data_IF_881580270802
#
_entry.id   IF_881580270802
#
_cell.length_a   1.000
_cell.length_b   1.000
_cell.length_c   1.000
_cell.angle_alpha   90.00
_cell.angle_beta   90.00
_cell.angle_gamma   90.00
#
_symmetry.space_group_name_H-M   'P 1'
#
loop_
_entity.id
_entity.type
_entity.pdbx_description
1 polymer ?
#
# COMPACT_ATOMS: atom_id res chain seq x y z
N UNK A 1 3.11 -26.76 -19.28
CA UNK A 1 3.67 -25.49 -19.66
C UNK A 1 3.57 -25.58 -18.95
N UNK A 2 5.66 -25.62 -18.33
CA UNK A 2 6.14 -25.23 -17.64
C UNK A 2 5.95 -23.57 -17.08
N UNK A 3 5.30 -23.35 -16.06
CA UNK A 3 5.39 -22.60 -15.38
C UNK A 3 6.71 -21.38 -14.96
N UNK A 4 7.53 -20.38 -15.44
CA UNK A 4 9.00 -20.59 -14.95
C UNK A 4 8.85 -20.15 -13.56
N UNK A 5 9.83 -20.34 -12.92
CA UNK A 5 10.09 -20.73 -11.55
C UNK A 5 10.29 -19.05 -11.07
N UNK A 6 9.09 -18.39 -10.11
CA UNK A 6 8.99 -17.70 -9.25
C UNK A 6 10.09 -16.79 -8.71
N UNK A 7 10.30 -15.57 -9.14
CA UNK A 7 11.92 -14.69 -8.80
C UNK A 7 11.58 -14.13 -7.52
N UNK A 8 10.48 -14.49 -7.18
CA UNK A 8 10.27 -14.20 -5.59
C UNK A 8 10.78 -15.04 -4.73
N UNK A 9 11.21 -14.82 -3.60
CA UNK A 9 11.37 -15.43 -2.34
C UNK A 9 11.39 -15.02 -1.14
N UNK A 10 10.41 -16.47 -0.76
CA UNK A 10 9.61 -16.12 1.01
C UNK A 10 10.30 -15.61 1.83
N UNK A 11 10.33 -14.26 2.21
CA UNK A 11 10.76 -13.05 3.24
C UNK A 11 10.19 -14.08 4.47
N UNK A 12 9.04 -14.05 4.99
CA UNK A 12 8.44 -14.20 5.94
C UNK A 12 6.85 -14.91 5.72
N UNK A 13 7.03 -15.95 6.25
CA UNK A 13 5.82 -16.46 6.22
C UNK A 13 4.80 -16.59 7.20
N UNK A 14 4.57 -15.08 7.37
CA UNK A 14 3.52 -15.07 8.48
C UNK A 14 2.12 -15.10 8.62
N UNK A 15 1.44 -15.73 7.22
CA UNK A 15 0.28 -16.26 7.24
C UNK A 15 -1.09 -15.00 7.34
N UNK A 16 -0.47 -13.78 7.09
CA UNK A 16 -1.23 -12.38 7.26
C UNK A 16 -2.96 -13.28 6.37
N UNK A 17 -4.19 -12.87 7.08
CA UNK A 17 -5.13 -12.38 6.77
C UNK A 17 -5.05 -11.73 5.80
N UNK A 18 -4.71 -10.39 5.49
CA UNK A 18 -4.99 -9.42 4.46
C UNK A 18 -3.40 -8.60 4.41
N UNK A 19 -2.26 -9.02 4.58
CA UNK A 19 -1.23 -8.40 4.48
C UNK A 19 -1.19 -7.10 3.49
N UNK A 20 -0.71 -5.81 4.06
CA UNK A 20 -0.96 -4.76 2.91
C UNK A 20 0.22 -3.61 3.43
N UNK A 21 0.39 -2.48 2.76
CA UNK A 21 0.92 -1.28 3.60
C UNK A 21 2.54 -1.32 3.77
N UNK A 22 3.17 -2.14 2.98
CA UNK A 22 4.43 -2.31 3.16
C UNK A 22 5.47 -1.02 2.66
N UNK A 23 6.17 -0.99 3.98
CA UNK A 23 7.10 0.16 3.91
C UNK A 23 8.56 0.12 4.58
N UNK A 24 9.27 0.85 3.63
CA UNK A 24 10.27 0.83 4.39
C UNK A 24 11.38 1.74 4.84
N UNK A 25 12.04 1.35 6.13
CA UNK A 25 12.15 2.67 7.25
C UNK A 25 13.39 1.91 7.84
N UNK A 26 14.52 2.81 7.84
CA UNK A 26 15.28 2.42 8.75
C UNK A 26 16.35 1.11 9.20
N UNK A 27 16.08 0.24 7.60
CA UNK A 27 17.16 -1.07 7.42
C UNK A 27 15.92 -2.03 7.53
N UNK A 28 14.13 -1.52 7.94
CA UNK A 28 13.63 -2.82 8.37
C UNK A 28 12.21 -2.15 7.26
N UNK A 29 11.36 -3.79 6.93
CA UNK A 29 10.06 -3.70 6.18
C UNK A 29 9.48 -3.89 7.39
N UNK A 30 8.51 -2.74 7.53
CA UNK A 30 7.10 -2.66 8.18
C UNK A 30 5.72 -2.86 7.12
N UNK A 31 4.60 -3.68 7.52
CA UNK A 31 3.33 -3.82 6.97
C UNK A 31 2.21 -4.16 7.89
N UNK A 32 1.39 -4.26 7.64
CA UNK A 32 -0.22 -4.30 8.19
C UNK A 32 -0.73 -5.14 7.93
N UNK A 33 -1.36 -6.32 8.98
CA UNK A 33 -2.26 -7.72 8.59
C UNK A 33 -3.76 -6.84 8.59
N UNK A 34 -4.74 -6.35 7.76
CA UNK A 34 -5.78 -5.24 8.02
C UNK A 34 -7.03 -6.40 9.08
N UNK A 35 -7.11 -7.25 8.71
CA UNK A 35 -7.89 -8.09 8.94
C UNK A 35 -7.46 -9.13 10.21
N UNK A 36 -6.36 -9.35 10.20
CA UNK A 36 -5.52 -10.02 11.28
C UNK A 36 -5.65 -8.66 13.22
N UNK A 37 -5.64 -7.31 12.44
CA UNK A 37 -5.36 -6.49 13.59
C UNK A 37 -3.69 -6.32 13.89
N UNK A 38 -2.97 -6.18 13.18
CA UNK A 38 -1.62 -6.33 13.36
C UNK A 38 -1.14 -5.37 12.60
N UNK A 39 0.10 -4.83 13.40
CA UNK A 39 1.04 -4.28 13.03
C UNK A 39 2.38 -5.18 13.18
N UNK A 40 3.07 -5.65 11.81
CA UNK A 40 4.79 -6.37 11.46
C UNK A 40 5.69 -5.40 11.20
N UNK A 41 6.73 -6.03 11.60
CA UNK A 41 8.15 -5.37 11.49
C UNK A 41 8.81 -6.24 10.61
N UNK A 42 10.21 -6.14 10.19
CA UNK A 42 11.23 -7.65 9.54
C UNK A 42 12.09 -6.32 9.61
N UNK A 43 13.20 -7.08 10.39
CA UNK A 43 14.86 -6.30 10.95
C UNK A 43 15.56 -7.21 9.36
N UNK A 44 16.19 -5.88 8.22
CA UNK A 44 16.61 -6.73 7.43
C UNK A 44 18.43 -6.76 8.09
N UNK A 45 18.71 -6.42 9.56
CA UNK A 45 20.35 -6.87 9.89
C UNK A 45 20.50 -7.73 10.65
N UNK A 46 19.18 -7.97 11.55
CA UNK A 46 19.35 -9.83 12.45
C UNK A 46 18.41 -10.20 11.81
N UNK A 47 17.41 -10.55 10.89
CA UNK A 47 16.34 -10.83 10.35
C UNK A 47 14.88 -11.44 11.16
N UNK A 48 14.81 -10.29 12.75
CA UNK A 48 13.73 -10.35 13.73
C UNK A 48 12.85 -10.13 12.93
N UNK A 49 11.76 -10.85 13.64
CA UNK A 49 10.27 -10.41 13.52
C UNK A 49 9.28 -9.73 14.28
N UNK A 50 8.73 -8.93 14.50
CA UNK A 50 8.40 -8.31 15.18
C UNK A 50 6.65 -8.40 15.13
N UNK A 51 6.00 -8.20 15.91
CA UNK A 51 4.46 -8.00 16.28
C UNK A 51 3.19 -7.36 16.91
N UNK A 52 2.73 -6.82 16.38
CA UNK A 52 2.12 -5.54 17.26
C UNK A 52 -0.05 -6.27 17.30
N UNK A 53 -0.45 -6.25 18.37
CA UNK A 53 -1.95 -5.97 18.06
C UNK A 53 -2.25 -4.49 17.97
N UNK A 54 -3.08 -4.70 16.98
CA UNK A 54 -3.76 -3.48 16.79
C UNK A 54 -5.26 -2.96 17.36
N UNK A 55 -5.82 -2.36 17.32
CA UNK A 55 -7.53 -2.33 18.14
C UNK A 55 -8.42 -2.61 17.56
N UNK A 56 -8.39 -2.35 15.92
CA UNK A 56 -8.98 -2.74 14.67
C UNK A 56 -8.43 -2.78 13.59
N UNK A 57 -9.21 -3.14 12.59
CA UNK A 57 -8.85 -3.06 10.81
C UNK A 57 -7.61 -1.71 10.39
N UNK A 58 -6.68 -2.00 10.84
CA UNK A 58 -5.49 -1.22 10.38
C UNK A 58 -5.31 -1.52 8.93
N UNK A 59 -5.76 -0.62 7.94
CA UNK A 59 -5.41 -0.65 6.85
C UNK A 59 -4.09 0.25 6.26
N UNK A 60 -3.14 1.38 7.36
CA UNK A 60 -1.82 1.32 6.67
C UNK A 60 -0.38 1.97 7.65
N UNK A 61 0.16 1.81 7.28
CA UNK A 61 1.32 2.47 8.37
C UNK A 61 2.64 3.22 7.72
N UNK A 62 2.92 4.47 8.08
CA UNK A 62 3.95 5.14 6.84
C UNK A 62 4.16 5.91 8.62
N UNK A 63 6.16 6.20 8.15
CA UNK A 63 7.01 6.60 9.12
C UNK A 63 6.48 8.21 9.62
N UNK A 64 6.66 8.70 10.11
CA UNK A 64 6.82 10.39 10.41
C UNK A 64 8.24 10.67 10.74
N UNK A 65 8.07 11.90 11.03
CA UNK A 65 9.82 12.35 10.99
C UNK A 65 10.13 12.55 12.34
N UNK A 66 9.62 12.24 12.98
CA UNK A 66 10.15 12.23 14.74
C UNK A 66 10.23 10.57 14.95
N UNK A 67 10.24 9.93 14.27
CA UNK A 67 10.60 8.36 14.70
C UNK A 67 9.18 7.48 15.18
N UNK A 68 8.21 7.84 15.07
CA UNK A 68 7.39 6.86 14.78
C UNK A 68 6.33 6.81 13.94
N UNK A 69 5.28 6.07 14.22
CA UNK A 69 3.98 5.91 12.49
C UNK A 69 2.73 6.72 12.71
N UNK A 70 2.29 6.65 11.49
CA UNK A 70 0.75 7.57 11.26
C UNK A 70 0.58 5.99 10.68
N UNK A 71 -0.76 5.67 11.50
CA UNK A 71 -1.46 4.89 10.79
C UNK A 71 -2.97 4.81 10.64
N UNK A 72 -3.42 3.94 9.72
CA UNK A 72 -4.92 4.47 9.44
C UNK A 72 -6.19 3.63 10.09
N UNK A 73 -6.89 3.65 10.81
CA UNK A 73 -7.93 3.00 11.54
C UNK A 73 -9.23 3.44 11.28
N UNK A 74 -10.06 2.20 11.14
CA UNK A 74 -11.90 2.63 10.91
C UNK A 74 -12.38 4.30 11.29
N UNK A 75 -12.55 5.30 10.47
CA UNK A 75 -12.53 6.37 11.02
C UNK A 75 -11.35 7.52 11.48
N UNK A 76 -10.69 7.35 11.71
CA UNK A 76 -9.52 8.04 11.84
C UNK A 76 -8.27 7.94 11.89
N UNK A 77 -7.03 8.05 11.62
CA UNK A 77 -6.03 8.64 11.91
C UNK A 77 -5.08 8.07 13.16
N UNK A 78 -4.50 7.48 13.43
CA UNK A 78 -3.63 7.48 14.74
C UNK A 78 -2.19 7.76 14.36
N UNK A 79 -1.75 7.88 15.70
CA UNK A 79 0.08 7.22 15.90
C UNK A 79 0.13 6.28 16.69
N UNK A 80 1.43 5.12 15.99
CA UNK A 80 1.82 4.22 16.80
C UNK A 80 3.19 4.47 16.95
N UNK A 81 3.46 4.07 18.17
CA UNK A 81 4.93 3.65 18.36
C UNK A 81 5.21 2.32 18.94
N UNK A 82 6.57 1.51 18.07
CA UNK A 82 6.68 0.58 18.26
C UNK A 82 7.47 0.28 19.28
N UNK A 83 8.03 1.15 20.47
CA UNK A 83 8.53 1.30 21.72
C UNK A 83 7.90 0.65 23.59
N UNK A 84 6.20 1.31 22.99
CA UNK A 84 5.25 1.30 23.82
C UNK A 84 4.25 0.30 23.12
N UNK A 85 3.81 0.00 21.94
CA UNK A 85 3.16 -0.63 21.49
C UNK A 85 1.46 -0.30 21.25
N UNK A 86 1.82 1.22 21.68
CA UNK A 86 -0.22 1.75 22.03
C UNK A 86 -0.21 3.03 20.39
N UNK A 87 -1.37 2.89 20.48
CA UNK A 87 -1.75 3.53 19.83
C UNK A 87 -2.63 5.19 19.88
N UNK A 88 -2.48 5.87 19.59
CA UNK A 88 -3.29 7.60 20.02
C UNK A 88 -3.79 8.11 18.68
N UNK A 89 -5.32 7.92 19.09
CA UNK A 89 -5.84 9.32 18.01
C UNK A 89 -5.27 10.62 17.54
N UNK A 90 -5.47 10.32 15.91
CA UNK A 90 -4.80 12.29 16.27
C UNK A 90 -6.03 12.95 15.57
N UNK A 91 -6.99 12.21 14.68
CA UNK A 91 -8.06 13.10 13.67
C UNK A 91 -9.07 12.03 13.43
N UNK A 92 -10.22 11.97 13.67
CA UNK A 92 -11.55 11.60 13.12
C UNK A 92 -11.73 11.93 11.41
N UNK A 93 -11.94 10.86 10.39
CA UNK A 93 -11.92 10.94 9.14
C UNK A 93 -13.56 9.85 9.03
N UNK A 94 -14.32 11.28 8.45
CA UNK A 94 -15.62 10.54 7.48
C UNK A 94 -16.56 10.27 8.41
N UNK A 95 -16.96 11.04 9.64
CA UNK A 95 -17.66 10.83 10.63
C UNK A 95 -18.92 10.61 10.61
N UNK A 96 -19.84 10.68 9.45
CA UNK A 96 -20.95 10.25 8.96
C UNK A 96 -20.95 9.15 8.09
N UNK A 97 -20.05 8.18 7.94
CA UNK A 97 -19.86 7.07 7.01
C UNK A 97 -19.04 6.05 7.94
N UNK A 98 -20.24 5.03 8.65
CA UNK A 98 -19.83 4.53 9.95
C UNK A 98 -19.34 3.08 9.42
N UNK A 99 -19.52 3.12 7.90
CA UNK A 99 -19.10 1.84 7.06
C UNK A 99 -18.07 1.84 6.35
N UNK A 100 -17.49 3.08 6.68
CA UNK A 100 -16.31 3.12 5.54
C UNK A 100 -15.10 2.26 6.28
N UNK A 101 -14.37 2.19 5.73
CA UNK A 101 -12.46 2.20 6.37
C UNK A 101 -11.85 3.00 5.90
N UNK A 102 -10.54 3.29 6.43
CA UNK A 102 -9.34 3.60 5.52
C UNK A 102 -9.12 2.25 4.48
N UNK A 103 -8.23 2.75 3.79
CA UNK A 103 -7.47 1.42 2.38
C UNK A 103 -5.64 1.73 2.38
N UNK A 104 -5.74 2.28 1.51
CA UNK A 104 -4.59 2.50 1.06
C UNK A 104 -3.95 3.59 1.10
N UNK A 105 -2.69 4.08 1.47
CA UNK A 105 -1.83 5.80 2.04
C UNK A 105 -0.45 5.56 1.00
N UNK A 106 -0.07 6.80 1.07
CA UNK A 106 1.24 6.75 0.46
C UNK A 106 1.65 8.75 0.95
N UNK A 107 2.74 8.85 0.71
CA UNK A 107 3.81 10.20 1.13
C UNK A 107 4.02 10.68 0.29
N UNK A 108 3.96 12.07 0.09
CA UNK A 108 4.29 12.40 -0.93
C UNK A 108 5.44 13.30 -0.81
N UNK A 109 6.10 14.16 -1.68
CA UNK A 109 7.72 14.64 -1.41
C UNK A 109 7.93 15.95 -0.84
N UNK A 110 6.80 16.53 0.17
CA UNK A 110 6.57 17.60 0.92
C UNK A 110 6.08 16.73 2.47
N UNK A 111 6.24 15.49 2.69
CA UNK A 111 5.20 15.14 3.73
C UNK A 111 4.14 14.82 4.28
N UNK A 112 3.29 15.03 2.96
CA UNK A 112 1.38 15.23 3.29
C UNK A 112 1.45 13.83 2.58
N UNK A 113 0.08 12.96 3.71
CA UNK A 113 0.07 12.05 3.81
C UNK A 113 -1.45 11.71 2.72
N UNK A 114 -1.37 11.44 1.82
CA UNK A 114 -2.46 10.90 0.79
C UNK A 114 -2.81 9.55 1.26
N UNK A 115 -4.33 9.56 1.11
CA UNK A 115 -4.94 7.93 1.74
C UNK A 115 -6.40 8.11 1.03
N UNK A 116 -6.81 6.79 0.77
CA UNK A 116 -8.25 6.41 0.26
C UNK A 116 -9.24 5.99 1.55
N UNK A 117 -10.17 5.89 1.06
CA UNK A 117 -11.09 5.12 2.04
C UNK A 117 -12.33 4.43 1.13
N UNK A 118 -13.07 3.60 1.69
CA UNK A 118 -13.59 2.80 1.08
C UNK A 118 -14.84 1.95 1.67
N UNK A 119 -15.78 1.32 1.08
CA UNK A 119 -17.01 0.75 1.99
C UNK A 119 -16.18 -0.75 1.95
N UNK A 120 -16.39 -1.12 3.62
CA UNK A 120 -15.88 -1.86 4.19
C UNK A 120 -16.60 -3.10 3.95
N UNK A 121 -17.25 -3.21 2.96
CA UNK A 121 -18.17 -4.71 2.74
C UNK A 121 -17.79 -4.49 1.14
N UNK A 122 -17.33 -3.66 0.83
CA UNK A 122 -16.83 -3.70 -1.11
C UNK A 122 -18.45 -3.91 -2.08
N UNK A 123 -19.60 -2.91 -1.01
CA UNK A 123 -20.99 -3.21 -1.83
C UNK A 123 -20.65 -1.83 -2.82
N UNK A 124 -20.57 -0.65 -1.99
CA UNK A 124 -21.29 0.56 -2.97
C UNK A 124 -19.63 1.48 -2.49
N UNK A 125 -19.98 2.31 -3.78
CA UNK A 125 -18.75 3.79 -3.95
C UNK A 125 -18.31 4.13 -3.13
N UNK A 126 -18.62 4.55 -1.74
CA UNK A 126 -18.44 5.78 -1.18
C UNK A 126 -17.11 5.97 -0.60
N UNK A 127 -16.25 4.80 -1.35
CA UNK A 127 -14.75 5.27 -0.79
C UNK A 127 -14.25 6.70 -1.59
N UNK A 128 -13.48 7.70 -1.18
CA UNK A 128 -12.77 8.95 -1.54
C UNK A 128 -11.38 9.07 -1.03
N UNK A 129 -10.36 10.25 -1.91
CA UNK A 129 -8.88 10.37 -1.97
C UNK A 129 -9.24 11.52 -0.64
N UNK A 130 -8.15 11.17 0.39
CA UNK A 130 -7.93 12.25 1.26
C UNK A 130 -6.34 13.15 1.07
N UNK A 131 -6.13 14.25 1.67
CA UNK A 131 -4.71 14.50 1.85
C UNK A 131 -4.91 15.44 2.89
N UNK A 132 -3.80 14.94 4.10
CA UNK A 132 -3.44 15.44 5.60
C UNK A 132 -1.99 16.06 5.62
N UNK A 133 -1.93 16.81 6.08
CA UNK A 133 -0.50 17.90 6.37
C UNK A 133 -0.04 17.69 7.57
N UNK A 134 -0.59 17.26 8.43
CA UNK A 134 -0.06 17.05 9.65
C UNK A 134 -0.65 17.52 11.00
N UNK A 135 -1.57 18.57 10.55
CA UNK A 135 -2.03 19.71 11.59
C UNK A 135 -3.42 20.01 11.39
N UNK A 136 -4.40 19.82 10.17
CA UNK A 136 -5.44 20.29 10.34
C UNK A 136 -6.65 18.59 9.87
N UNK A 137 -7.74 19.03 9.80
CA UNK A 137 -8.71 17.74 9.50
C UNK A 137 -8.48 17.53 7.85
N UNK A 138 -8.21 16.00 7.41
CA UNK A 138 -7.75 15.73 6.13
C UNK A 138 -8.70 16.46 5.08
N UNK A 139 -8.08 16.51 3.82
CA UNK A 139 -9.42 17.29 2.86
C UNK A 139 -9.47 16.40 2.15
N UNK A 140 -10.83 16.12 1.83
CA UNK A 140 -10.91 15.29 0.71
C UNK A 140 -10.86 15.80 -0.74
N UNK A 141 -10.20 15.24 -1.62
CA UNK A 141 -9.50 15.41 -2.92
C UNK A 141 -10.49 14.68 -4.50
N UNK A 142 -11.43 13.23 -3.98
CA UNK A 142 -11.75 12.77 -4.70
C UNK A 142 -12.33 12.03 -3.89
N UNK A 143 -13.88 11.41 -5.10
CA UNK A 143 -14.39 10.50 -4.57
C UNK A 143 -15.17 9.75 -5.65
N UNK A 144 -16.22 8.50 -5.09
CA UNK A 144 -16.82 7.78 -5.71
C UNK A 144 -16.58 6.46 -5.89
N UNK A 145 -15.02 6.09 -5.35
CA UNK A 145 -14.04 4.77 -5.46
C UNK A 145 -15.00 3.90 -5.03
N UNK A 146 -15.29 2.41 -5.60
CA UNK A 146 -15.63 0.96 -5.35
C UNK A 146 -14.45 0.70 -4.15
N UNK A 147 -13.21 0.54 -4.33
CA UNK A 147 -12.14 0.17 -3.64
C UNK A 147 -11.16 1.04 -3.85
N UNK A 148 -10.58 2.07 -3.19
CA UNK A 148 -9.35 2.90 -3.09
C UNK A 148 -8.51 2.20 -2.89
N UNK A 149 -7.06 1.77 -3.89
CA UNK A 149 -6.30 1.71 -3.84
C UNK A 149 -5.12 2.52 -4.54
N UNK A 150 -3.17 2.39 -4.36
CA UNK A 150 -2.70 3.22 -4.23
C UNK A 150 -3.30 4.77 -3.22
N UNK A 151 -2.11 5.16 -3.27
CA UNK A 151 -1.98 6.10 -4.00
C UNK A 151 -0.88 6.04 -4.52
N UNK A 152 0.23 6.65 -5.41
CA UNK A 152 1.71 6.86 -5.97
C UNK A 152 2.08 7.90 -6.79
N UNK A 153 2.81 8.54 -6.72
CA UNK A 153 3.77 9.82 -7.02
C UNK A 153 4.53 9.18 -8.09
N UNK A 154 4.95 9.94 -9.07
CA UNK A 154 6.08 9.52 -10.15
C UNK A 154 6.91 10.57 -9.38
N UNK A 155 8.20 10.07 -9.97
CA UNK A 155 9.46 10.52 -9.53
C UNK A 155 9.57 12.14 -9.41
N UNK A 156 8.94 12.85 -10.32
CA UNK A 156 9.01 14.25 -10.47
C UNK A 156 7.85 14.92 -9.71
N UNK A 157 7.07 13.94 -9.24
CA UNK A 157 6.10 14.85 -8.49
C UNK A 157 4.88 15.44 -9.41
N UNK A 158 5.19 15.26 -10.77
CA UNK A 158 3.88 15.68 -11.54
C UNK A 158 2.63 14.67 -12.24
N UNK A 159 3.10 13.47 -11.38
CA UNK A 159 1.35 13.31 -11.79
C UNK A 159 0.99 11.97 -10.35
N UNK A 160 0.44 12.17 -10.33
CA UNK A 160 -0.10 11.31 -8.92
C UNK A 160 -0.99 10.17 -10.00
N UNK A 161 -0.85 8.99 -8.92
CA UNK A 161 -1.59 7.52 -9.69
C UNK A 161 -2.43 7.02 -8.34
N UNK A 162 -3.82 6.88 -8.73
CA UNK A 162 -5.23 5.85 -8.00
C UNK A 162 -5.51 5.31 -8.51
N UNK A 163 -6.05 4.16 -7.86
CA UNK A 163 -6.70 2.72 -8.65
C UNK A 163 -8.16 2.55 -7.75
N UNK A 164 -9.04 2.64 -8.65
CA UNK A 164 -10.46 1.96 -8.44
C UNK A 164 -10.22 0.66 -8.38
N UNK A 165 -9.80 -0.45 -8.04
CA UNK A 165 -10.02 -1.82 -8.23
C UNK A 165 -11.21 -2.40 -8.72
N UNK A 166 -12.01 -2.20 -8.51
CA UNK A 166 -13.58 -2.92 -9.10
C UNK A 166 -13.68 -2.43 -10.00
N UNK A 167 -13.61 -1.20 -10.45
CA UNK A 167 -14.05 -0.42 -11.77
C UNK A 167 -12.48 -1.66 -12.79
N UNK A 168 -11.43 -2.01 -11.83
CA UNK A 168 -10.31 -2.26 -12.76
C UNK A 168 -9.42 -0.79 -13.65
N UNK A 169 -9.44 -0.01 -12.90
CA UNK A 169 -8.76 1.10 -13.37
C UNK A 169 -8.09 2.07 -12.63
N UNK A 170 -6.54 2.03 -13.47
CA UNK A 170 -5.24 3.34 -12.55
C UNK A 170 -5.48 4.68 -13.48
N UNK A 171 -6.24 5.52 -12.38
CA UNK A 171 -6.45 6.76 -12.85
C UNK A 171 -5.14 7.80 -12.69
N UNK A 172 -4.73 8.29 -13.83
CA UNK A 172 -3.62 9.71 -13.13
C UNK A 172 -4.44 10.95 -13.49
N UNK A 173 -3.56 11.91 -12.30
CA UNK A 173 -3.94 12.93 -12.21
C UNK A 173 -2.45 13.87 -12.93
N UNK A 174 -2.51 15.12 -13.07
CA UNK A 174 -1.75 16.50 -12.93
C UNK A 174 -1.27 16.82 -11.39
N UNK A 175 -0.65 16.82 -10.92
CA UNK A 175 -0.37 17.99 -10.07
C UNK A 175 0.28 18.94 -10.46
N UNK A 176 -0.78 20.19 -9.87
CA UNK A 176 0.19 21.50 -9.93
C UNK A 176 1.18 21.75 -8.98
N UNK A 177 1.32 23.02 -9.49
CA UNK A 177 2.67 23.52 -8.75
C UNK A 177 1.83 23.64 -7.19
N UNK A 178 1.08 23.92 -7.14
CA UNK A 178 -0.32 24.51 -5.63
C UNK A 178 -0.09 23.12 -4.98
N UNK A 179 0.38 22.01 -5.63
CA UNK A 179 0.23 20.41 -5.32
C UNK A 179 -1.79 20.12 -5.25
N UNK A 180 -2.17 20.77 -5.59
CA UNK A 180 -3.30 20.67 -6.23
C UNK A 180 -3.57 19.29 -7.58
N UNK A 181 -5.07 18.40 -7.39
CA UNK A 181 -4.95 17.08 -8.44
C UNK A 181 -5.74 17.87 -9.28
N UNK A 182 -5.05 18.03 -10.39
CA UNK A 182 -5.94 18.17 -11.92
C UNK A 182 -6.09 17.08 -12.94
N UNK A 183 -6.86 17.38 -13.61
CA UNK A 183 -7.04 16.17 -14.98
C UNK A 183 -7.02 14.88 -14.62
N UNK A 184 -8.07 14.60 -13.98
CA UNK A 184 -8.22 13.07 -13.77
C UNK A 184 -8.76 12.40 -14.62
N UNK A 185 -7.74 11.56 -15.12
CA UNK A 185 -7.75 10.76 -16.64
C UNK A 185 -7.74 9.16 -16.50
N UNK A 186 -8.54 8.35 -16.99
CA UNK A 186 -8.13 6.59 -16.80
C UNK A 186 -6.58 6.85 -17.78
N UNK A 187 -5.64 5.77 -16.99
CA UNK A 187 -4.16 5.81 -17.40
C UNK A 187 -4.16 4.26 -17.79
N UNK A 188 -4.74 3.01 -16.71
CA UNK A 188 -4.15 2.41 -17.44
C UNK A 188 -5.72 1.36 -17.13
N UNK A 189 -6.12 0.72 -17.91
CA UNK A 189 -7.26 -0.50 -17.67
C UNK A 189 -6.59 -1.80 -17.97
N UNK A 190 -6.61 -2.65 -16.83
CA UNK A 190 -6.56 -3.49 -16.35
C UNK A 190 -7.42 -4.75 -17.39
N UNK A 191 -7.05 -5.66 -18.28
CA UNK A 191 -7.97 -6.27 -18.96
C UNK A 191 -8.37 -7.41 -18.00
N UNK A 192 -10.00 -8.14 -18.79
CA UNK A 192 -10.27 -9.05 -18.06
C UNK A 192 -9.67 -10.38 -17.70
N UNK A 193 -9.38 -10.61 -16.57
CA UNK A 193 -8.97 -12.30 -16.37
C UNK A 193 -7.80 -11.60 -15.80
N UNK A 194 -7.17 -10.80 -15.86
CA UNK A 194 -5.76 -10.30 -15.19
C UNK A 194 -6.04 -9.83 -13.57
N UNK A 195 -7.11 -10.40 -13.00
CA UNK A 195 -7.07 -9.93 -11.75
C UNK A 195 -7.27 -8.84 -11.36
N UNK A 196 -7.69 -7.77 -10.29
CA UNK A 196 -7.63 -6.86 -9.87
C UNK A 196 -6.20 -6.03 -9.47
N UNK A 197 -6.61 -4.89 -10.02
CA UNK A 197 -5.42 -3.88 -9.65
C UNK A 197 -5.10 -3.66 -8.23
N UNK A 198 -4.64 -3.31 -7.33
CA UNK A 198 -4.27 -3.21 -5.29
C UNK A 198 -3.29 -2.57 -5.65
N UNK A 199 -2.37 -2.66 -4.66
CA UNK A 199 -1.55 -1.82 -3.93
C UNK A 199 0.01 -1.27 -5.52
N UNK A 200 -0.02 -0.07 -5.36
CA UNK A 200 1.04 0.76 -6.51
C UNK A 200 2.06 1.17 -6.27
N UNK A 201 2.92 1.22 -6.76
CA UNK A 201 4.58 1.81 -6.51
C UNK A 201 4.98 2.50 -7.61
N UNK A 202 6.03 3.35 -7.51
CA UNK A 202 6.92 3.65 -8.68
C UNK A 202 8.17 3.43 -8.50
N UNK A 203 9.13 3.41 -9.91
CA UNK A 203 10.61 3.12 -9.25
C UNK A 203 10.55 4.45 -10.06
N UNK A 204 12.65 4.21 -9.63
CA UNK A 204 13.05 5.88 -10.57
C UNK A 204 13.19 6.15 -11.82
N UNK A 205 13.16 5.24 -13.11
CA UNK A 205 12.50 5.65 -14.11
C UNK A 205 11.01 5.88 -14.13
N UNK A 206 10.47 6.14 -13.21
CA UNK A 206 8.79 6.24 -13.61
C UNK A 206 7.91 5.64 -14.04
N UNK A 207 8.28 4.33 -14.08
CA UNK A 207 7.35 3.20 -13.97
C UNK A 207 6.53 2.30 -13.33
N UNK A 208 5.48 2.22 -13.06
CA UNK A 208 4.22 1.81 -12.06
C UNK A 208 4.79 0.13 -11.99
N UNK A 209 4.65 -0.03 -10.88
CA UNK A 209 4.46 -1.63 -10.11
C UNK A 209 2.99 -1.33 -9.51
N UNK A 210 2.58 -2.87 -9.90
CA UNK A 210 1.01 -3.17 -9.86
C UNK A 210 0.74 -4.12 -9.09
N UNK A 211 0.22 -5.04 -8.08
CA UNK A 211 -0.02 -5.59 -7.27
C UNK A 211 -1.73 -6.09 -8.08
N UNK A 212 -1.40 -7.16 -8.58
CA UNK A 212 -2.77 -8.09 -9.03
C UNK A 212 -3.25 -8.72 -8.33
N UNK A 213 -4.15 -8.50 -7.34
CA UNK A 213 -4.95 -9.74 -6.27
C UNK A 213 -5.70 -10.34 -7.42
N UNK A 214 -5.65 -11.85 -6.24
CA UNK A 214 -6.38 -12.85 -7.63
C UNK A 214 -5.19 -13.30 -8.63
N UNK A 215 -4.43 -13.06 -8.83
CA UNK A 215 -3.46 -13.73 -10.10
C UNK A 215 -2.44 -14.19 -9.56
N UNK A 216 -1.82 -13.56 -8.75
CA UNK A 216 -0.29 -14.05 -8.23
C UNK A 216 0.69 -13.18 -9.24
N UNK A 217 0.49 -11.83 -9.21
CA UNK A 217 1.61 -11.20 -10.12
C UNK A 217 1.60 -9.88 -9.43
N UNK A 218 2.79 -9.56 -9.92
CA UNK A 218 3.38 -7.96 -10.09
C UNK A 218 3.58 -7.59 -11.08
N UNK A 219 2.80 -6.60 -11.67
CA UNK A 219 3.37 -6.07 -13.13
C UNK A 219 3.48 -4.15 -13.21
N UNK A 220 4.75 -4.18 -14.14
CA UNK A 220 5.53 -3.36 -14.30
C UNK A 220 5.36 -2.37 -15.72
N UNK A 221 4.77 -1.11 -15.52
CA UNK A 221 3.77 -0.25 -16.67
C UNK A 221 5.02 0.78 -16.79
N UNK A 222 4.99 1.45 -18.13
CA UNK A 222 5.91 2.40 -18.84
C UNK A 222 5.02 3.54 -17.83
N UNK A 223 6.07 4.46 -17.68
CA UNK A 223 5.43 6.17 -17.45
C UNK A 223 4.11 6.40 -18.85
N UNK A 224 4.19 5.95 -19.85
CA UNK A 224 3.17 5.53 -20.99
C UNK A 224 2.08 4.79 -20.48
N UNK A 225 1.67 4.04 -19.77
CA UNK A 225 1.02 3.11 -19.43
C UNK A 225 0.98 1.79 -19.89
N UNK A 226 2.32 1.31 -20.96
CA UNK A 226 2.57 -0.19 -21.45
C UNK A 226 2.91 -0.82 -20.51
N UNK A 227 2.35 -2.23 -20.49
CA UNK A 227 3.18 -3.26 -19.78
C UNK A 227 4.38 -3.76 -20.31
N UNK A 228 5.60 -3.84 -19.19
CA UNK A 228 6.79 -4.25 -20.07
C UNK A 228 7.06 -5.29 -18.83
N UNK A 229 6.50 -5.86 -17.99
CA UNK A 229 6.91 -7.10 -17.51
C UNK A 229 5.97 -7.50 -16.53
N UNK A 230 5.67 -8.74 -16.60
CA UNK A 230 4.72 -9.63 -15.16
C UNK A 230 5.69 -10.60 -14.73
N UNK A 231 5.51 -10.36 -13.47
CA UNK A 231 6.32 -11.14 -12.08
C UNK A 231 5.14 -12.35 -11.49
N UNK A 232 5.17 -13.52 -11.40
CA UNK A 232 4.52 -14.14 -10.77
C UNK A 232 4.92 -14.35 -9.41
N UNK A 233 4.29 -14.89 -8.49
CA UNK A 233 4.17 -15.04 -7.11
C UNK A 233 3.74 -16.50 -6.98
N UNK A 234 4.02 -17.45 -5.68
CA UNK A 234 3.37 -18.49 -5.52
C UNK A 234 2.03 -18.67 -4.22
N UNK A 235 1.93 -17.18 -4.76
CA UNK A 235 0.58 -16.67 -3.79
C UNK A 235 -0.44 -16.26 -4.37
N UNK A 236 -2.25 -16.24 -4.81
CA UNK A 236 -2.84 -15.73 -5.13
C UNK A 236 -3.41 -14.57 -5.40
N UNK A 237 -3.67 -13.76 -4.00
CA UNK A 237 -4.04 -12.73 -3.29
C UNK A 237 -2.65 -11.76 -3.07
N UNK A 238 -1.57 -11.33 -4.12
CA UNK A 238 -0.89 -10.00 -4.48
C UNK A 238 -1.33 -8.66 -3.79
N UNK A 239 -0.67 -7.91 -2.74
CA UNK A 239 -1.51 -7.09 -2.51
C UNK A 239 -0.91 -5.59 -2.53
N UNK A 240 0.25 -5.76 -1.92
CA UNK A 240 1.35 -4.27 -2.49
C UNK A 240 2.50 -4.44 -2.43
N UNK A 241 3.42 -3.99 -2.97
CA UNK A 241 4.45 -3.63 -2.83
C UNK A 241 5.26 -2.53 -2.52
N UNK A 242 6.94 -2.17 -1.87
CA UNK A 242 6.92 -1.48 -1.75
C UNK A 242 9.05 -1.93 -1.92
N UNK A 243 10.01 -1.01 -2.68
CA UNK A 243 11.38 -1.38 -2.67
C UNK A 243 12.25 -1.04 -1.53
N UNK A 244 13.18 -1.47 -0.72
CA UNK A 244 13.50 -1.30 0.08
C UNK A 244 15.01 -2.00 0.20
N UNK A 245 16.09 -2.33 0.82
CA UNK A 245 17.13 -2.55 1.28
C UNK A 245 17.92 -1.20 1.15
N UNK A 246 19.50 -1.48 1.30
CA UNK A 246 20.21 -0.07 1.45
C UNK A 246 20.34 0.57 -0.02
N UNK A 247 20.13 -0.20 -0.67
CA UNK A 247 20.34 0.31 -2.29
C UNK A 247 18.90 0.27 -3.03
N UNK A 248 17.76 0.66 -2.35
CA UNK A 248 16.30 0.30 -2.89
C UNK A 248 16.50 -0.38 -4.16
N UNK A 249 16.79 -1.54 -4.24
CA UNK A 249 17.09 -2.32 -5.39
C UNK A 249 16.15 -4.11 -5.02
N UNK A 250 15.94 -3.99 -3.69
CA UNK A 250 14.83 -5.12 -3.23
C UNK A 250 13.10 -5.04 -3.56
N UNK A 251 12.60 -5.23 -4.35
CA UNK A 251 11.27 -5.56 -4.20
C UNK A 251 10.53 -6.38 -3.05
N UNK A 252 10.16 -5.99 -2.16
CA UNK A 252 9.20 -6.49 -0.98
C UNK A 252 7.71 -6.18 -1.35
N UNK A 253 6.85 -7.60 -1.05
CA UNK A 253 5.99 -7.66 -1.84
C UNK A 253 4.64 -8.60 -0.86
N UNK A 254 3.60 -8.11 -0.26
CA UNK A 254 2.69 -8.38 0.89
C UNK A 254 1.49 -9.17 0.16
N UNK A 255 1.36 -10.62 0.50
CA UNK A 255 0.00 -11.16 0.09
C UNK A 255 -1.15 -11.41 1.13
N UNK A 256 -1.87 -11.91 0.98
CA UNK A 256 -3.08 -12.07 1.99
C UNK A 256 -3.74 -13.60 1.78
N UNK A 257 -4.37 -14.23 2.70
CA UNK A 257 -5.14 -15.11 2.85
C UNK A 257 -6.97 -15.24 2.81
N UNK A 258 -7.14 -13.76 2.82
CA UNK A 258 -8.59 -13.41 2.32
C UNK A 258 -8.94 -14.17 1.14
N UNK A 259 -10.65 -14.53 1.21
CA UNK A 259 -10.97 -15.10 0.26
C UNK A 259 -10.86 -16.56 0.07
N UNK A 260 -9.31 -16.76 -0.10
CA UNK A 260 -9.11 -18.09 0.00
C UNK A 260 -9.45 -19.42 0.80
N UNK A 261 -10.10 -20.72 -0.24
CA UNK A 261 -10.71 -21.39 0.48
C UNK A 261 -9.46 -22.55 1.13
N UNK A 262 -9.84 -23.67 1.61
CA UNK A 262 -8.85 -24.88 2.15
C UNK A 262 -8.45 -25.56 1.28
N UNK A 263 -8.63 -25.52 -0.07
CA UNK A 263 -8.27 -26.31 -0.82
C UNK A 263 -6.94 -25.45 -1.61
N UNK A 264 -7.34 -24.30 -1.37
CA UNK A 264 -5.92 -23.35 -2.34
C UNK A 264 -5.10 -23.07 -1.21
N UNK A 265 -5.30 -22.92 0.38
CA UNK A 265 -4.69 -22.93 0.85
C UNK A 265 -3.48 -23.80 1.03
N UNK A 266 -3.98 -25.38 1.05
CA UNK A 266 -3.10 -26.44 0.85
C UNK A 266 -2.23 -26.06 -0.63
N UNK A 267 -2.31 -26.03 -1.33
CA UNK A 267 -1.21 -25.62 -2.97
C UNK A 267 -0.91 -24.69 -2.53
N UNK A 268 -1.23 -23.50 -1.78
CA UNK A 268 -0.70 -22.19 -1.62
C UNK A 268 -0.32 -22.04 -0.27
N UNK A 269 0.63 -23.01 0.73
CA UNK A 269 1.01 -23.10 2.19
C UNK A 269 1.44 -21.83 2.45
N UNK A 270 2.13 -20.55 1.05
CA UNK A 270 2.70 -19.45 2.21
C UNK A 270 1.89 -18.57 1.20
N UNK A 271 0.27 -18.82 1.15
CA UNK A 271 -0.70 -17.53 1.01
C UNK A 271 -0.33 -16.53 2.36
N UNK A 272 -0.66 -15.24 2.28
CA UNK A 272 -0.20 -14.08 3.76
C UNK A 272 1.04 -14.21 3.87
N UNK A 273 2.81 -14.69 3.53
CA UNK A 273 3.50 -14.17 2.83
C UNK A 273 4.23 -13.21 2.77
N UNK A 274 5.49 -12.37 2.85
CA UNK A 274 5.29 -11.29 2.53
C UNK A 274 6.84 -12.52 1.65
N UNK A 275 7.41 -11.51 0.81
CA UNK A 275 8.16 -11.88 -0.32
C UNK A 275 9.05 -11.00 -0.98
N UNK A 276 10.41 -11.24 -1.20
CA UNK A 276 11.29 -10.38 -2.12
C UNK A 276 11.59 -10.89 -3.40
N UNK A 277 12.09 -9.89 -4.01
CA UNK A 277 12.96 -10.10 -5.29
C UNK A 277 13.81 -8.77 -5.28
N UNK A 278 14.78 -9.66 -6.14
CA UNK A 278 16.35 -8.21 -6.60
C UNK A 278 15.72 -7.80 -8.06
N UNK A 279 15.65 -6.30 -7.92
CA UNK A 279 15.56 -5.71 -9.49
C UNK A 279 16.27 -5.03 -9.79
N UNK A 280 16.29 -4.43 -10.79
CA UNK A 280 17.46 -3.55 -11.80
C UNK A 280 17.43 -1.98 -11.49
N UNK A 281 16.35 -1.52 -11.15
CA UNK A 281 16.01 -0.18 -11.27
C UNK A 281 15.53 -0.30 -9.68
N UNK A 282 16.12 0.97 -9.18
CA UNK A 282 16.02 0.90 -7.73
C UNK A 282 14.39 1.60 -7.20
N UNK A 283 13.79 1.55 -6.34
CA UNK A 283 12.54 2.53 -5.93
C UNK A 283 13.30 3.91 -5.18
N UNK A 284 12.01 4.31 -4.92
CA UNK A 284 12.40 5.99 -4.30
C UNK A 284 12.64 6.05 -2.80
N UNK A 285 13.55 6.87 -2.19
CA UNK A 285 13.35 7.11 -0.81
C UNK A 285 11.59 6.97 -0.60
N UNK A 286 11.64 6.12 1.21
CA UNK A 286 10.40 6.67 1.73
C UNK A 286 10.53 8.69 2.34
N UNK A 287 9.35 8.74 1.91
CA UNK A 287 9.48 10.26 2.66
C UNK A 287 8.47 9.87 4.03
N UNK A 288 9.27 10.77 5.04
CA UNK A 288 8.12 10.65 6.35
C UNK A 288 7.14 11.38 5.84
N UNK A 289 5.59 11.29 6.65
CA UNK A 289 4.79 12.00 6.98
C UNK A 289 5.60 13.13 7.89
N UNK A 290 5.41 14.53 7.44
CA UNK A 290 5.45 16.06 8.28
C UNK A 290 4.25 16.35 9.24
N UNK A 291 4.89 15.92 10.95
CA UNK A 291 4.03 16.10 11.97
C UNK A 291 4.33 17.07 12.64
N UNK A 292 3.31 17.88 13.81
CA UNK A 292 3.89 19.06 14.50
C UNK A 292 5.48 18.29 15.25
N UNK A 293 6.53 19.44 15.12
CA UNK A 293 7.78 19.27 16.16
C UNK A 293 7.66 18.61 17.77
N UNK A 294 6.55 19.41 18.08
CA UNK A 294 5.99 19.36 19.66
C UNK A 294 5.53 17.36 19.77
N UNK A 295 5.47 16.49 18.77
CA UNK A 295 5.05 15.42 19.02
C UNK A 295 6.12 14.39 19.22
N UNK A 296 7.63 15.17 19.47
CA UNK A 296 8.63 14.42 19.54
C UNK A 296 8.80 13.60 20.98
#
# INVERSE_FOLDING_TARGET
MNTPASPFSCLWAVAATLGESPCWTQGSLWFVDIKGCRVHCFEESSGACHSWPAPADISFIVPDHVGQFIVGLPGMLARFSPKSGQFEPIVTVEPDQPHNRLNDACVDHRGQLWFGSMDNMERDSTGALYRWNGLAAPTCHDRDYAISNGPAFSPNGRHFYHTDTLRKVIYRFIVSDDHELLEKRPFIQIESGAGWPDGTTVDAEGCLWVAMYGTGSVRRYSPNGELLATFFLPCTNVTKLIFGGSDLLTAFVTTARQGLDMQTLRTEPLAGGVFSMRVKVPGLPVVPVRVPDTWR
#
